data_IF_588535969958
#
_entry.id   IF_588535969958
#
_cell.length_a   1.000
_cell.length_b   1.000
_cell.length_c   1.000
_cell.angle_alpha   90.00
_cell.angle_beta   90.00
_cell.angle_gamma   90.00
#
_symmetry.space_group_name_H-M   'P 1'
#
loop_
_entity.id
_entity.type
_entity.pdbx_description
1 polymer ?
#
# COMPACT_ATOMS: atom_id res chain seq x y z
N UNK A 1 -25.93 26.60 4.16
CA UNK A 1 -26.31 26.51 2.39
C UNK A 1 -25.04 25.42 1.94
N UNK A 2 -26.01 24.49 2.01
CA UNK A 2 -25.33 23.44 1.02
C UNK A 2 -24.92 23.84 -0.42
N UNK A 3 -23.54 23.79 -0.61
CA UNK A 3 -22.97 23.92 -2.10
C UNK A 3 -23.75 22.89 -2.89
N UNK A 4 -24.82 23.25 -4.04
CA UNK A 4 -25.15 21.78 -4.65
C UNK A 4 -24.02 21.60 -5.56
N UNK A 5 -23.37 20.26 -5.25
CA UNK A 5 -22.16 19.37 -6.12
C UNK A 5 -23.08 19.01 -8.07
N UNK A 6 -22.09 20.13 -8.18
CA UNK A 6 -22.13 20.02 -9.93
C UNK A 6 -22.05 18.58 -10.35
N UNK A 7 -22.72 17.98 -10.44
CA UNK A 7 -22.64 16.65 -11.54
C UNK A 7 -21.98 17.28 -12.77
N UNK A 8 -21.04 16.04 -12.82
CA UNK A 8 -20.30 15.95 -14.48
C UNK A 8 -20.90 16.02 -15.35
N UNK A 9 -20.38 17.25 -16.63
CA UNK A 9 -21.57 17.26 -17.65
C UNK A 9 -21.10 16.35 -18.50
N UNK A 10 -20.36 15.12 -18.82
CA UNK A 10 -19.99 13.87 -19.12
C UNK A 10 -18.33 14.33 -20.31
N UNK A 11 -17.92 15.19 -19.88
CA UNK A 11 -16.52 14.99 -20.01
C UNK A 11 -15.35 14.89 -19.22
N UNK A 12 -14.79 13.67 -19.42
CA UNK A 12 -14.12 12.62 -18.31
C UNK A 12 -13.26 13.63 -17.91
N UNK A 13 -13.19 14.89 -17.86
CA UNK A 13 -11.98 15.60 -17.31
C UNK A 13 -12.43 16.79 -16.73
N UNK A 14 -14.13 17.09 -16.44
CA UNK A 14 -14.59 17.77 -15.74
C UNK A 14 -14.61 18.00 -14.35
N UNK A 15 -14.05 17.18 -13.78
CA UNK A 15 -13.52 16.49 -12.22
C UNK A 15 -12.13 17.27 -12.13
N UNK A 16 -11.55 17.78 -13.00
CA UNK A 16 -10.35 17.94 -12.50
C UNK A 16 -10.04 19.61 -12.18
N UNK A 17 -11.29 20.14 -13.03
CA UNK A 17 -11.29 21.82 -12.93
C UNK A 17 -10.45 22.69 -14.18
N UNK A 18 -10.48 23.80 -13.90
CA UNK A 18 -9.55 24.21 -14.24
C UNK A 18 -7.88 24.01 -14.36
N UNK A 19 -6.91 23.82 -15.47
CA UNK A 19 -6.17 24.40 -15.46
C UNK A 19 -5.66 25.55 -14.57
N UNK A 20 -4.82 25.10 -13.52
CA UNK A 20 -3.87 27.27 -12.33
C UNK A 20 -3.25 27.57 -13.94
N UNK A 21 -3.41 29.20 -14.02
CA UNK A 21 -2.90 29.87 -14.41
C UNK A 21 -1.79 29.99 -13.83
N UNK A 22 -0.41 29.41 -14.14
CA UNK A 22 0.95 29.86 -13.06
C UNK A 22 1.91 30.29 -13.83
N UNK A 23 1.89 32.09 -13.28
CA UNK A 23 3.16 33.10 -14.24
C UNK A 23 4.76 32.09 -14.15
N UNK A 24 5.10 32.05 -15.38
CA UNK A 24 6.29 31.41 -15.54
C UNK A 24 7.50 32.18 -14.60
N UNK A 25 7.38 33.39 -14.71
CA UNK A 25 8.24 34.12 -13.46
C UNK A 25 7.91 33.79 -12.22
N UNK A 26 7.25 32.90 -11.73
CA UNK A 26 7.03 32.72 -10.54
C UNK A 26 7.98 31.29 -10.41
N UNK A 27 7.98 30.68 -11.44
CA UNK A 27 8.87 29.39 -11.06
C UNK A 27 10.38 29.61 -10.74
N UNK A 28 10.50 28.64 -9.84
CA UNK A 28 12.12 29.42 -9.28
C UNK A 28 13.31 28.08 -9.57
N UNK A 29 12.64 27.31 -9.85
CA UNK A 29 13.30 25.73 -9.99
C UNK A 29 12.49 25.23 -11.04
N UNK A 30 13.56 24.69 -11.93
CA UNK A 30 13.19 23.34 -12.86
C UNK A 30 13.72 22.14 -12.43
N UNK A 31 13.13 21.05 -12.43
CA UNK A 31 14.24 20.07 -11.74
C UNK A 31 13.73 18.70 -12.92
N UNK A 32 15.02 18.19 -14.12
CA UNK A 32 15.08 17.40 -14.78
C UNK A 32 14.70 16.02 -14.10
N UNK A 33 14.00 15.08 -14.04
CA UNK A 33 13.94 13.63 -13.69
C UNK A 33 13.42 12.71 -14.27
N UNK A 34 13.77 11.07 -14.41
CA UNK A 34 13.22 10.21 -15.08
C UNK A 34 11.99 9.26 -14.53
N UNK A 35 11.81 10.27 -13.46
CA UNK A 35 10.61 9.87 -12.24
C UNK A 35 10.20 10.63 -11.49
N UNK A 36 8.72 10.84 -11.77
CA UNK A 36 8.26 12.08 -10.81
C UNK A 36 7.71 11.36 -9.98
N UNK A 37 7.06 10.74 -8.34
CA UNK A 37 6.16 10.42 -7.30
C UNK A 37 5.85 11.28 -7.19
N UNK A 38 4.52 11.52 -7.21
CA UNK A 38 3.34 11.93 -6.68
C UNK A 38 3.01 11.43 -5.46
N UNK A 39 3.24 11.84 -3.98
CA UNK A 39 2.72 11.23 -2.51
C UNK A 39 3.64 10.56 -2.27
N UNK A 40 4.37 11.00 -1.27
CA UNK A 40 4.73 10.18 0.49
C UNK A 40 4.41 8.99 0.42
N UNK A 41 3.23 8.73 0.99
CA UNK A 41 2.56 7.64 1.32
C UNK A 41 3.23 6.22 0.78
N UNK A 42 2.52 5.01 1.05
CA UNK A 42 3.15 3.72 1.23
C UNK A 42 3.04 3.33 -0.54
N UNK A 43 2.44 3.77 -1.27
CA UNK A 43 2.74 3.10 -2.59
C UNK A 43 3.90 4.01 -3.04
N UNK A 44 4.30 5.52 -3.09
CA UNK A 44 4.93 6.40 -3.36
C UNK A 44 6.34 6.03 -2.54
N UNK A 45 6.49 5.22 -1.52
CA UNK A 45 7.36 5.04 -0.96
C UNK A 45 7.81 3.80 -1.13
N UNK A 46 7.40 3.13 -1.59
CA UNK A 46 7.99 1.38 -2.29
C UNK A 46 8.29 1.85 -3.36
N UNK A 47 7.62 2.83 -4.17
CA UNK A 47 7.86 3.18 -5.96
C UNK A 47 9.24 3.74 -5.84
N UNK A 48 9.69 4.64 -4.64
CA UNK A 48 10.76 5.93 -4.42
C UNK A 48 12.19 4.47 -4.52
N UNK A 49 11.54 3.84 -3.13
CA UNK A 49 12.53 2.67 -2.79
C UNK A 49 13.12 1.40 -3.94
N UNK A 50 12.25 0.98 -4.89
CA UNK A 50 12.57 -0.13 -5.84
C UNK A 50 13.16 1.20 -6.76
N UNK A 51 12.84 2.35 -7.43
CA UNK A 51 13.92 3.27 -8.17
C UNK A 51 15.10 3.43 -7.64
N UNK A 52 15.59 3.65 -6.18
CA UNK A 52 16.64 4.26 -5.63
C UNK A 52 17.56 2.68 -5.42
N UNK A 53 16.88 1.41 -5.53
CA UNK A 53 17.81 -0.15 -5.92
C UNK A 53 17.64 -0.02 -7.30
N UNK A 54 17.26 0.32 -8.41
CA UNK A 54 17.56 0.60 -9.33
C UNK A 54 18.47 1.36 -10.04
N UNK A 55 19.38 2.74 -9.27
CA UNK A 55 19.66 3.55 -10.01
C UNK A 55 18.84 4.74 -10.67
N UNK A 56 17.46 4.71 -10.48
CA UNK A 56 17.22 5.48 -11.44
C UNK A 56 17.03 6.71 -10.60
N UNK A 57 16.81 7.93 -11.46
CA UNK A 57 16.79 9.22 -11.10
C UNK A 57 14.85 9.60 -10.77
N UNK A 58 14.73 9.98 -9.78
CA UNK A 58 13.58 10.08 -9.36
C UNK A 58 13.34 11.83 -8.29
N UNK A 59 12.22 11.56 -8.12
CA UNK A 59 11.99 12.94 -6.77
C UNK A 59 10.56 12.50 -6.89
N UNK A 60 9.94 12.59 -5.32
CA UNK A 60 9.13 12.85 -4.51
C UNK A 60 8.81 14.15 -4.55
N UNK A 61 7.13 14.29 -4.73
CA UNK A 61 6.56 15.65 -4.16
C UNK A 61 5.57 15.24 -3.25
N UNK A 62 4.94 15.97 -1.98
CA UNK A 62 4.44 15.69 -1.08
C UNK A 62 3.76 17.17 -1.00
N UNK A 63 1.95 16.79 -0.51
CA UNK A 63 1.77 18.39 -0.10
C UNK A 63 1.74 17.98 1.67
N UNK A 64 1.87 17.36 2.49
CA UNK A 64 2.21 17.60 3.39
C UNK A 64 3.26 18.14 4.05
N UNK A 65 3.75 18.34 5.12
CA UNK A 65 4.91 18.88 5.63
C UNK A 65 6.32 17.24 5.70
N UNK A 66 5.30 16.14 6.09
CA UNK A 66 6.48 14.86 6.21
C UNK A 66 5.87 13.92 5.78
N UNK A 67 5.93 12.34 6.11
CA UNK A 67 5.73 11.38 5.01
C UNK A 67 4.84 10.99 5.85
N UNK A 68 3.25 10.61 5.27
CA UNK A 68 2.28 9.84 6.10
C UNK A 68 2.48 8.52 6.86
N UNK A 69 2.48 8.02 7.63
CA UNK A 69 2.75 7.32 8.44
C UNK A 69 0.82 6.33 8.60
N UNK A 70 0.62 5.48 7.52
CA UNK A 70 -1.18 4.90 7.33
C UNK A 70 -1.44 3.47 8.06
N UNK A 71 -0.19 2.89 8.92
CA UNK A 71 -0.54 1.92 9.21
C UNK A 71 0.94 0.68 9.52
N UNK A 72 0.99 0.13 10.60
CA UNK A 72 2.10 -0.38 11.23
C UNK A 72 2.10 -1.50 10.47
N UNK A 73 1.08 -2.63 10.36
CA UNK A 73 0.69 -3.66 10.13
C UNK A 73 0.22 -3.62 8.71
N UNK A 74 1.07 -4.88 7.76
CA UNK A 74 0.53 -4.61 6.53
C UNK A 74 0.58 -6.24 5.64
N UNK A 75 0.03 -6.67 5.05
CA UNK A 75 -0.95 -7.87 4.45
C UNK A 75 0.57 -7.78 3.44
N UNK A 76 0.98 -9.27 3.42
CA UNK A 76 1.94 -9.80 2.01
C UNK A 76 1.92 -10.98 2.26
N UNK A 77 1.31 -11.99 0.85
CA UNK A 77 0.73 -13.08 0.75
C UNK A 77 1.97 -14.27 0.69
N UNK A 78 2.08 -14.77 1.93
CA UNK A 78 3.33 -16.33 1.18
C UNK A 78 4.11 -15.65 1.07
N UNK A 79 4.39 -14.90 2.02
CA UNK A 79 6.08 -13.86 1.90
C UNK A 79 7.06 -15.15 2.39
N UNK A 80 8.16 -14.74 2.45
CA UNK A 80 9.43 -15.69 3.08
C UNK A 80 9.26 -15.36 4.77
N UNK A 81 8.98 -14.37 5.20
CA UNK A 81 8.62 -14.38 6.67
C UNK A 81 7.48 -15.31 7.06
N UNK A 82 6.55 -15.43 6.37
CA UNK A 82 4.94 -16.23 6.50
C UNK A 82 5.94 -17.77 6.16
N UNK A 83 6.46 -18.16 5.67
CA UNK A 83 7.15 -19.49 5.17
C UNK A 83 7.56 -20.05 6.58
N UNK A 84 8.52 -18.58 6.91
CA UNK A 84 9.60 -19.21 8.03
C UNK A 84 8.66 -19.36 9.12
N UNK A 85 7.66 -18.82 9.19
CA UNK A 85 7.18 -18.59 10.48
C UNK A 85 5.65 -20.20 10.78
N UNK A 86 6.20 -20.72 9.50
CA UNK A 86 5.21 -22.18 9.78
C UNK A 86 3.82 -22.18 8.84
N UNK A 87 3.69 -20.61 8.65
CA UNK A 87 2.00 -20.11 8.14
C UNK A 87 1.94 -21.03 6.58
N UNK A 88 0.70 -21.52 7.05
CA UNK A 88 0.25 -23.07 5.71
C UNK A 88 0.16 -21.72 4.94
N UNK A 89 0.11 -22.07 3.16
CA UNK A 89 0.31 -21.45 2.29
C UNK A 89 -1.90 -20.90 1.95
N UNK A 90 -2.09 -19.59 1.36
CA UNK A 90 -3.27 -18.94 1.11
C UNK A 90 -3.68 -19.76 -0.13
N UNK A 91 -4.77 -19.86 -0.07
CA UNK A 91 -5.89 -20.48 -1.44
C UNK A 91 -5.88 -19.08 -1.68
N UNK A 92 -5.39 -18.51 -2.86
CA UNK A 92 -5.10 -17.29 -3.78
C UNK A 92 -6.70 -17.21 -4.44
N UNK A 93 -6.96 -18.19 -4.67
CA UNK A 93 -9.23 -18.07 -5.13
C UNK A 93 -10.01 -17.83 -4.59
N UNK A 94 -10.08 -18.66 -3.00
CA UNK A 94 -10.80 -18.55 -2.19
C UNK A 94 -10.40 -16.71 -1.26
N UNK A 95 -9.18 -16.70 -1.12
CA UNK A 95 -8.61 -14.72 -0.96
C UNK A 95 -9.31 -13.42 -1.66
N UNK A 96 -9.13 -13.95 -3.12
CA UNK A 96 -9.61 -13.18 -4.17
C UNK A 96 -11.24 -13.21 -4.12
N UNK A 97 -12.38 -14.66 -3.61
CA UNK A 97 -13.73 -14.48 -3.69
C UNK A 97 -14.29 -13.76 -2.14
N UNK A 98 -13.59 -13.82 -0.99
CA UNK A 98 -13.40 -12.91 0.18
C UNK A 98 -13.42 -11.96 -0.32
N UNK A 99 -12.12 -11.07 -0.45
CA UNK A 99 -11.85 -9.88 -0.80
C UNK A 99 -13.27 -8.86 -1.73
N UNK A 100 -13.82 -9.81 -2.78
CA UNK A 100 -14.44 -9.51 -3.43
C UNK A 100 -15.77 -9.32 -3.11
N UNK A 101 -16.26 -10.16 -2.22
CA UNK A 101 -17.47 -10.03 -1.28
C UNK A 101 -17.38 -8.77 -0.26
N UNK A 102 -16.44 -9.01 0.47
CA UNK A 102 -16.37 -7.99 1.59
C UNK A 102 -16.50 -6.53 0.96
N UNK A 103 -16.08 -6.54 -0.23
CA UNK A 103 -15.95 -5.03 -1.00
C UNK A 103 -17.66 -4.98 -1.98
N UNK A 104 -18.06 -6.01 -1.50
CA UNK A 104 -19.44 -6.10 -2.26
C UNK A 104 -19.42 -5.88 -3.83
N UNK A 105 -18.38 -6.53 -4.20
CA UNK A 105 -18.02 -6.43 -5.59
C UNK A 105 -17.58 -5.16 -5.98
N UNK A 106 -17.17 -4.00 -5.36
CA UNK A 106 -16.63 -3.10 -5.85
C UNK A 106 -15.21 -2.89 -6.19
N UNK A 107 -14.88 -4.06 -6.03
CA UNK A 107 -13.09 -3.84 -6.09
C UNK A 107 -12.65 -4.02 -7.26
N UNK A 108 -11.72 -3.88 -7.95
CA UNK A 108 -11.18 -4.23 -9.03
C UNK A 108 -10.29 -5.50 -8.85
N UNK A 109 -10.73 -6.80 -9.32
CA UNK A 109 -9.87 -7.74 -9.37
C UNK A 109 -8.99 -7.74 -9.85
N UNK A 110 -8.44 -6.70 -10.91
CA UNK A 110 -6.93 -7.15 -11.55
C UNK A 110 -6.20 -6.63 -10.28
N UNK A 111 -7.04 -5.19 -9.74
CA UNK A 111 -5.45 -4.96 -8.64
C UNK A 111 -5.14 -5.94 -7.21
N UNK A 112 -6.56 -6.69 -7.04
CA UNK A 112 -6.05 -7.61 -5.85
C UNK A 112 -5.42 -8.37 -6.53
N UNK A 113 -5.58 -8.98 -7.34
CA UNK A 113 -4.65 -10.41 -7.88
C UNK A 113 -3.51 -10.05 -7.95
N UNK A 114 -2.93 -8.73 -8.07
CA UNK A 114 -1.55 -8.01 -8.73
C UNK A 114 -1.08 -8.60 -7.28
N UNK A 115 -1.60 -7.58 -5.89
CA UNK A 115 -1.54 -7.39 -4.42
C UNK A 115 -1.03 -9.24 -4.18
N UNK A 116 -2.45 -9.89 -4.42
CA UNK A 116 -2.00 -11.73 -3.75
C UNK A 116 -0.80 -11.98 -4.61
N UNK A 117 -0.70 -12.19 -5.76
CA UNK A 117 0.83 -12.53 -6.33
C UNK A 117 1.93 -12.04 -6.17
N UNK A 118 1.69 -10.90 -6.24
CA UNK A 118 3.57 -10.02 -5.57
C UNK A 118 3.51 -9.36 -4.93
N UNK A 119 2.79 -9.18 -3.98
CA UNK A 119 3.19 -8.83 -2.61
C UNK A 119 4.28 -9.50 -1.61
N UNK A 120 4.74 -11.07 -2.44
CA UNK A 120 5.68 -11.66 -0.96
C UNK A 120 7.26 -11.06 -1.62
N UNK A 121 6.94 -10.85 -2.86
CA UNK A 121 8.29 -10.47 -3.47
C UNK A 121 8.48 -8.86 -3.05
N UNK A 122 7.36 -8.60 -3.11
CA UNK A 122 7.71 -6.70 -2.39
C UNK A 122 7.97 -6.86 -0.87
N UNK A 123 7.31 -7.65 -0.49
CA UNK A 123 7.87 -7.18 1.30
C UNK A 123 8.79 -8.30 1.41
N UNK A 124 9.64 -9.35 0.47
CA UNK A 124 11.01 -9.69 0.66
C UNK A 124 11.90 -8.47 0.30
N UNK A 125 11.42 -7.48 -0.89
CA UNK A 125 12.47 -6.80 -1.19
C UNK A 125 12.59 -5.94 0.05
N UNK A 126 11.40 -5.33 0.30
CA UNK A 126 11.29 -4.61 1.27
C UNK A 126 12.22 -4.50 2.97
N UNK A 127 12.32 -6.23 3.00
CA UNK A 127 12.81 -6.71 3.99
C UNK A 127 14.50 -6.65 3.69
N UNK A 128 14.86 -7.07 3.21
CA UNK A 128 16.25 -6.96 2.58
C UNK A 128 16.42 -5.48 2.86
N UNK A 129 16.11 -4.63 2.15
CA UNK A 129 16.32 -3.44 2.65
C UNK A 129 16.25 -2.95 4.25
N UNK A 130 15.28 -3.08 5.69
CA UNK A 130 14.96 -2.72 6.65
C UNK A 130 15.92 -3.86 7.34
N UNK A 131 16.08 -5.27 7.22
CA UNK A 131 17.18 -6.05 7.91
C UNK A 131 18.22 -5.39 7.89
N UNK A 132 18.97 -5.72 6.87
CA UNK A 132 20.31 -5.40 5.76
C UNK A 132 20.74 -4.42 6.49
N UNK A 133 20.03 -3.14 5.98
CA UNK A 133 20.72 -1.85 6.05
C UNK A 133 20.93 -0.81 7.02
N UNK A 134 19.25 -1.45 7.94
CA UNK A 134 18.48 -0.29 8.95
C UNK A 134 18.86 -1.22 10.32
N UNK A 135 19.18 -2.62 10.00
CA UNK A 135 18.90 -3.79 11.31
C UNK A 135 17.43 -3.51 12.05
N UNK A 136 16.49 -3.41 11.34
CA UNK A 136 14.89 -3.52 12.11
C UNK A 136 14.42 -5.55 11.75
N UNK A 137 13.88 -5.09 12.21
CA UNK A 137 13.35 -6.59 12.93
C UNK A 137 12.08 -6.59 12.03
N UNK A 138 11.38 -8.06 11.43
CA UNK A 138 10.33 -8.13 10.60
C UNK A 138 9.15 -8.91 11.81
N UNK A 139 8.04 -8.39 12.07
CA UNK A 139 7.47 -9.26 12.76
C UNK A 139 6.34 -10.27 12.20
N UNK A 140 6.12 -10.93 12.17
CA UNK A 140 5.39 -11.72 11.47
C UNK A 140 3.63 -12.16 12.43
N UNK A 141 2.36 -12.03 12.01
CA UNK A 141 0.92 -13.09 12.48
C UNK A 141 0.79 -13.13 11.56
N UNK A 142 -0.31 -14.57 11.48
CA UNK A 142 -1.08 -15.56 10.99
C UNK A 142 -2.99 -14.66 11.22
N UNK A 143 -2.59 -13.86 12.13
CA UNK A 143 -3.99 -13.39 12.10
C UNK A 143 -5.02 -14.48 12.54
N UNK A 144 -3.87 -15.60 13.86
CA UNK A 144 -5.00 -16.65 14.39
C UNK A 144 -6.05 -15.91 15.24
N UNK A 145 -7.57 -16.90 15.11
CA UNK A 145 -8.39 -16.27 15.91
C UNK A 145 -8.01 -16.30 16.75
N UNK A 146 -7.14 -17.27 17.79
CA UNK A 146 -7.14 -16.88 18.95
C UNK A 146 -6.14 -15.75 19.66
N UNK A 147 -5.87 -14.75 18.69
CA UNK A 147 -5.46 -13.40 19.06
C UNK A 147 -6.30 -12.10 19.34
N UNK A 148 -7.38 -12.25 18.62
CA UNK A 148 -8.58 -11.74 18.66
C UNK A 148 -9.65 -12.26 19.83
N UNK A 149 -9.64 -10.80 20.60
CA UNK A 149 -10.68 -10.58 21.55
C UNK A 149 -12.22 -11.45 21.33
N UNK A 150 -12.61 -12.06 22.20
CA UNK A 150 -13.51 -12.94 21.96
C UNK A 150 -15.22 -12.02 21.80
N UNK A 151 -15.16 -10.76 21.66
CA UNK A 151 -15.58 -10.11 21.28
C UNK A 151 -15.93 -9.78 20.35
N UNK A 152 -14.39 -9.44 19.43
CA UNK A 152 -14.49 -9.81 18.07
C UNK A 152 -14.51 -10.96 17.13
N UNK A 153 -14.75 -11.95 17.88
CA UNK A 153 -15.09 -13.35 17.25
C UNK A 153 -16.40 -13.31 16.00
N UNK A 154 -17.05 -12.70 16.46
CA UNK A 154 -18.47 -12.63 15.46
C UNK A 154 -18.15 -11.56 14.16
N UNK A 155 -17.26 -10.63 14.26
CA UNK A 155 -16.48 -10.15 12.95
C UNK A 155 -15.95 -10.94 12.27
N UNK A 156 -14.71 -12.04 12.88
CA UNK A 156 -13.73 -12.91 12.59
C UNK A 156 -14.03 -13.27 11.42
N UNK A 157 -15.45 -13.85 11.47
CA UNK A 157 -15.51 -14.99 10.51
C UNK A 157 -16.06 -14.00 8.79
N UNK A 158 -16.13 -12.61 8.78
CA UNK A 158 -16.36 -11.71 7.85
C UNK A 158 -14.71 -11.52 7.02
N UNK A 159 -13.59 -11.60 7.71
CA UNK A 159 -12.35 -11.21 7.41
C UNK A 159 -11.75 -12.33 6.52
N UNK A 160 -10.67 -12.18 5.63
CA UNK A 160 -9.32 -12.81 5.13
C UNK A 160 -9.08 -13.52 6.08
N UNK A 161 -9.28 -14.89 6.09
CA UNK A 161 -8.65 -15.74 6.37
C UNK A 161 -7.89 -17.23 5.48
N UNK A 162 -6.58 -17.22 6.23
CA UNK A 162 -5.73 -16.45 6.79
C UNK A 162 -5.02 -14.99 6.58
N UNK A 163 -4.98 -14.44 7.66
CA UNK A 163 -4.65 -13.19 7.15
C UNK A 163 -3.27 -13.48 7.85
N UNK A 164 -2.57 -13.16 6.71
CA UNK A 164 -0.86 -13.04 6.82
C UNK A 164 -0.79 -11.39 6.65
N UNK A 165 -0.10 -11.24 8.31
CA UNK A 165 0.66 -9.43 8.42
C UNK A 165 2.08 -8.94 8.59
N UNK A 166 2.47 -8.23 8.48
CA UNK A 166 3.80 -8.41 8.95
C UNK A 166 3.74 -6.41 9.36
N UNK A 167 5.31 -6.42 10.24
CA UNK A 167 5.16 -4.79 10.57
C UNK A 167 6.82 -4.87 10.59
N UNK A 168 7.62 -3.87 10.64
CA UNK A 168 9.03 -3.76 11.26
C UNK A 168 9.08 -2.80 12.73
N UNK A 169 10.04 -3.52 13.20
CA UNK A 169 10.72 -2.53 14.51
C UNK A 169 11.79 -2.12 14.24
N UNK A 170 12.41 -0.92 14.67
CA UNK A 170 13.70 -0.23 14.80
C UNK A 170 13.93 -1.52 16.06
N UNK A 171 15.39 -2.71 15.44
CA UNK A 171 16.20 -2.99 17.51
C UNK A 171 16.07 -1.94 18.51
N UNK A 172 15.88 -2.35 19.44
CA UNK A 172 16.34 -1.09 20.33
C UNK A 172 18.30 -1.28 20.90
#
# INVERSE_FOLDING_TARGET
>A
TVSSVQLPTGDETDWLGKEPDIDEAAITETVDTDILIVGAGNGGMFAAAYAAANGLNFRIIEQNAAVQDTRHWYGAIDSAAAKAAGAPATDKAKLLSEISRYASGKCDQRVVRTWINESAAMHDFMRSILEDKFGWECEFTSGDEAEWPAENAEHNTDYLYPVQEHNYRASE
#
